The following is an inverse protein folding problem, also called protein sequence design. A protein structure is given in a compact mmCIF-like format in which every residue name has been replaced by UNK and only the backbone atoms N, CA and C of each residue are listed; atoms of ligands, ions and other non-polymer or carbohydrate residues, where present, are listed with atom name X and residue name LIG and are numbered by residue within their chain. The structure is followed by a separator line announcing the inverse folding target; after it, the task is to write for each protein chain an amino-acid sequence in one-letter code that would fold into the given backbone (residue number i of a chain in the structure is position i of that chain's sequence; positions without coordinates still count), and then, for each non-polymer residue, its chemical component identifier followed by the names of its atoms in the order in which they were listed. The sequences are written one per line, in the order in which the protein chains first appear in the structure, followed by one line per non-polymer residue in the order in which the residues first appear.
data_IF_032619861373
#
_entry.id   IF_032619861373
#
_cell.length_a   1.000
_cell.length_b   1.000
_cell.length_c   1.000
_cell.angle_alpha   90.00
_cell.angle_beta   90.00
_cell.angle_gamma   90.00
#
_symmetry.space_group_name_H-M   'P 1'
#
loop_
_entity.id
_entity.type
_entity.pdbx_description
1 polymer ?
#
# COMPACT_ATOMS: atom_id res chain seq x y z
N UNK A 1 0.95 -9.37 -6.35
CA UNK A 1 1.22 -7.84 -5.71
C UNK A 1 0.01 -7.75 -4.71
N UNK A 2 -1.67 -8.31 -5.41
CA UNK A 2 -2.80 -8.62 -4.57
C UNK A 2 -2.71 -8.10 -3.26
N UNK A 3 -1.76 -9.34 -2.62
CA UNK A 3 -1.37 -9.83 -1.17
C UNK A 3 -1.43 -9.10 -0.43
N UNK A 4 -0.60 -7.96 -0.12
CA UNK A 4 0.02 -7.10 0.50
C UNK A 4 -1.30 -6.15 1.34
N UNK A 5 -2.41 -5.72 0.50
CA UNK A 5 -3.14 -4.95 0.57
C UNK A 5 -4.16 -5.65 1.53
N UNK A 6 -4.58 -6.88 0.81
CA UNK A 6 -6.21 -7.95 2.10
C UNK A 6 -5.34 -8.35 2.99
N UNK A 7 -3.93 -8.42 3.30
CA UNK A 7 -3.00 -8.47 4.45
C UNK A 7 -3.49 -7.64 5.67
N UNK A 8 -2.98 -6.00 5.23
CA UNK A 8 -2.82 -5.13 6.32
C UNK A 8 -4.13 -4.88 6.72
N UNK A 9 -5.57 -5.66 6.51
CA UNK A 9 -6.33 -5.62 7.19
C UNK A 9 -6.97 -6.32 7.73
N UNK A 10 -6.38 -7.63 8.43
CA UNK A 10 -6.39 -8.57 9.69
C UNK A 10 -5.28 -7.90 10.65
N UNK A 11 -6.36 -7.50 11.95
CA UNK A 11 -6.14 -6.99 13.43
C UNK A 11 -5.01 -8.50 14.02
N UNK A 12 -3.90 -7.95 14.19
CA UNK A 12 -3.13 -8.80 15.38
C UNK A 12 -3.31 -10.04 15.54
N UNK A 13 -2.77 -11.07 15.89
CA UNK A 13 -2.50 -11.78 16.91
C UNK A 13 -1.22 -12.51 17.12
N UNK A 14 -0.40 -12.01 18.04
CA UNK A 14 1.02 -12.47 18.23
C UNK A 14 1.38 -13.95 18.46
N UNK A 15 2.46 -14.55 17.62
CA UNK A 15 2.72 -15.84 17.31
C UNK A 15 4.02 -16.37 18.41
N UNK A 16 4.63 -15.39 19.00
CA UNK A 16 6.04 -15.31 19.49
C UNK A 16 5.44 -16.48 20.98
N UNK A 17 4.99 -17.29 21.10
CA UNK A 17 4.88 -18.52 22.38
C UNK A 17 6.11 -17.92 23.64
N UNK A 18 5.05 -17.20 24.32
CA UNK A 18 6.08 -17.15 25.27
C UNK A 18 6.34 -18.67 26.45
N UNK A 19 5.75 -19.61 25.99
CA UNK A 19 6.01 -20.87 26.24
C UNK A 19 6.96 -21.51 25.96
N UNK A 20 7.29 -21.29 24.57
CA UNK A 20 8.64 -22.29 23.82
C UNK A 20 9.63 -21.17 23.12
N UNK A 21 10.84 -21.72 22.66
CA UNK A 21 11.41 -20.85 22.29
C UNK A 21 12.01 -19.51 21.98
N UNK A 22 11.96 -19.15 23.20
CA UNK A 22 12.39 -17.83 23.69
C UNK A 22 13.38 -17.49 24.50
N UNK A 23 13.71 -15.88 24.77
CA UNK A 23 15.16 -15.91 25.19
C UNK A 23 15.47 -16.18 26.94
N UNK A 24 14.39 -16.31 27.50
CA UNK A 24 14.21 -16.61 28.78
C UNK A 24 14.68 -18.43 28.73
N UNK A 25 14.01 -19.34 27.51
CA UNK A 25 15.00 -20.65 27.91
C UNK A 25 15.58 -20.76 27.11
N UNK A 26 16.69 -19.22 26.99
CA UNK A 26 18.49 -19.59 26.01
C UNK A 26 18.41 -19.85 25.41
N UNK A 27 17.25 -19.62 24.06
CA UNK A 27 17.20 -19.90 22.66
C UNK A 27 17.84 -18.69 21.97
N UNK A 28 18.58 -19.32 21.07
CA UNK A 28 19.58 -18.49 19.78
C UNK A 28 17.95 -17.88 19.10
N UNK A 29 18.17 -16.77 19.04
CA UNK A 29 16.48 -15.93 18.33
C UNK A 29 17.42 -14.68 18.06
N UNK A 30 17.37 -15.21 16.11
CA UNK A 30 18.02 -13.51 15.79
C UNK A 30 16.72 -12.49 15.15
N UNK A 31 16.71 -11.28 15.60
CA UNK A 31 16.28 -10.12 15.46
C UNK A 31 15.15 -9.78 14.01
N UNK A 32 16.25 -10.23 12.87
CA UNK A 32 15.43 -9.93 11.30
C UNK A 32 15.15 -10.89 10.71
N UNK A 33 14.74 -12.44 11.82
CA UNK A 33 14.42 -13.69 10.81
C UNK A 33 13.04 -13.23 10.21
N UNK A 34 12.14 -12.56 10.78
CA UNK A 34 10.58 -12.40 9.69
C UNK A 34 10.91 -11.39 8.70
N UNK A 35 12.55 -10.34 8.43
CA UNK A 35 12.31 -10.06 7.02
C UNK A 35 13.28 -10.66 6.26
N UNK A 36 14.07 -11.66 7.10
CA UNK A 36 14.94 -12.47 6.11
C UNK A 36 13.74 -13.78 5.44
N UNK A 37 12.69 -14.06 6.51
CA UNK A 37 12.11 -15.24 6.21
C UNK A 37 10.70 -14.98 4.96
N UNK A 38 10.51 -13.22 4.78
CA UNK A 38 9.82 -12.76 3.78
C UNK A 38 10.68 -12.72 2.50
N UNK A 39 11.91 -12.36 2.54
CA UNK A 39 12.67 -12.21 1.42
C UNK A 39 13.20 -13.44 0.95
N UNK A 40 13.41 -14.52 1.55
CA UNK A 40 13.44 -15.82 0.89
C UNK A 40 12.22 -16.59 0.63
N UNK A 41 10.97 -16.28 1.09
CA UNK A 41 9.79 -17.09 0.72
C UNK A 41 8.50 -16.32 0.29
N UNK A 42 8.70 -15.24 -0.19
CA UNK A 42 7.99 -14.76 -0.70
C UNK A 42 7.79 -14.96 -2.28
N UNK A 43 8.79 -14.75 -2.95
CA UNK A 43 8.42 -15.42 -4.76
C UNK A 43 7.95 -17.05 -4.93
N UNK A 44 8.42 -17.36 -3.96
CA UNK A 44 8.39 -19.06 -3.72
C UNK A 44 6.73 -19.57 -3.70
N UNK A 45 5.98 -18.31 -2.47
CA UNK A 45 5.03 -18.79 -2.29
C UNK A 45 4.31 -18.25 -3.76
N UNK A 46 4.86 -16.73 -4.36
CA UNK A 46 3.89 -16.27 -5.38
C UNK A 46 3.82 -17.43 -6.36
N UNK A 47 4.52 -17.70 -6.84
CA UNK A 47 5.04 -18.78 -8.29
C UNK A 47 4.50 -19.75 -7.62
N UNK A 48 4.11 -20.74 -6.30
CA UNK A 48 3.07 -21.58 -6.13
C UNK A 48 1.91 -21.15 -5.96
N UNK A 49 1.08 -19.70 -6.02
CA UNK A 49 0.11 -19.76 -6.17
C UNK A 49 -0.13 -19.11 -7.47
N UNK A 50 0.58 -19.02 -8.22
CA UNK A 50 0.58 -18.84 -9.73
C UNK A 50 -0.09 -20.00 -10.48
N UNK A 51 0.54 -21.19 -10.64
CA UNK A 51 0.93 -22.55 -10.37
C UNK A 51 -0.16 -23.49 -9.64
N UNK A 52 -0.92 -22.78 -8.65
CA UNK A 52 -2.18 -23.67 -8.66
C UNK A 52 -2.90 -23.71 -8.88
N UNK A 53 -4.05 -25.03 -8.47
CA UNK A 53 -5.44 -24.95 -8.85
C UNK A 53 -6.45 -24.05 -7.91
N UNK A 54 -7.09 -23.32 -8.46
CA UNK A 54 -8.74 -22.46 -7.95
C UNK A 54 -8.50 -22.83 -6.55
N UNK A 55 -8.94 -24.01 -6.38
CA UNK A 55 -9.22 -24.51 -4.87
C UNK A 55 -8.28 -24.32 -3.76
N UNK A 56 -7.02 -24.10 -4.11
CA UNK A 56 -5.89 -24.33 -3.19
C UNK A 56 -4.82 -22.79 -3.46
N UNK A 57 -5.27 -22.43 -4.09
CA UNK A 57 -4.70 -20.38 -4.37
C UNK A 57 -5.23 -19.84 -3.03
N UNK A 58 -6.70 -20.14 -2.35
CA UNK A 58 -7.00 -19.49 -1.06
C UNK A 58 -5.79 -19.52 0.14
N UNK A 59 -5.11 -21.34 -0.03
CA UNK A 59 -4.08 -21.55 1.22
C UNK A 59 -2.95 -20.55 1.11
N UNK A 60 -2.55 -20.37 -0.34
CA UNK A 60 -1.00 -19.18 -0.42
C UNK A 60 -1.35 -18.36 -0.18
N UNK A 61 -2.60 -17.08 -0.56
CA UNK A 61 -2.92 -16.20 -0.07
C UNK A 61 -2.89 -15.96 1.28
N UNK A 62 -3.43 -16.60 2.22
CA UNK A 62 -3.51 -17.00 3.86
C UNK A 62 -1.89 -16.93 4.86
N UNK A 63 -1.34 -17.62 3.73
CA UNK A 63 0.05 -17.98 4.24
C UNK A 63 1.03 -16.11 3.84
N UNK A 64 0.95 -15.92 2.67
CA UNK A 64 1.85 -14.70 2.36
C UNK A 64 0.92 -13.47 2.75
N UNK A 65 -0.73 -13.40 3.63
CA UNK A 65 -0.96 -12.57 4.12
C UNK A 65 -0.50 -12.64 5.94
N UNK A 66 -0.76 -13.85 6.15
CA UNK A 66 0.27 -14.03 7.72
C UNK A 66 2.00 -13.44 7.57
N UNK A 67 2.32 -13.78 6.74
CA UNK A 67 4.12 -13.15 6.11
C UNK A 67 3.98 -11.88 6.30
N UNK A 68 3.19 -11.17 5.61
CA UNK A 68 3.47 -9.90 5.22
C UNK A 68 3.02 -9.16 6.47
N UNK A 69 2.26 -9.48 7.54
CA UNK A 69 1.13 -9.06 8.40
C UNK A 69 2.34 -9.20 9.60
N UNK A 70 3.39 -10.16 9.62
CA UNK A 70 3.99 -10.24 10.94
C UNK A 70 5.70 -9.17 10.42
N UNK A 71 5.74 -8.72 9.52
CA UNK A 71 6.73 -7.98 9.20
C UNK A 71 6.40 -5.98 10.20
N UNK A 72 7.99 -5.77 10.33
CA UNK A 72 7.99 -4.34 10.91
C UNK A 72 6.85 -3.70 9.53
N UNK A 73 5.97 -2.75 10.31
CA UNK A 73 5.30 -1.78 9.09
C UNK A 73 6.70 -0.58 8.14
N UNK A 74 7.18 -0.59 8.47
CA UNK A 74 8.36 0.13 8.03
C UNK A 74 8.74 -0.74 6.49
N UNK A 75 9.07 -1.81 6.40
CA UNK A 75 9.11 -3.36 5.52
C UNK A 75 7.85 -3.44 4.49
N UNK A 76 7.27 -3.08 5.44
CA UNK A 76 5.60 -3.28 4.72
C UNK A 76 5.48 -1.91 3.62
N UNK A 77 6.39 -0.78 4.24
CA UNK A 77 5.29 -0.06 3.53
C UNK A 77 6.72 0.76 2.46
N UNK A 78 7.53 0.17 2.04
CA UNK A 78 8.47 1.03 1.59
C UNK A 78 8.07 0.50 0.46
N UNK A 79 7.47 -0.88 0.06
CA UNK A 79 7.22 -1.68 -1.05
C UNK A 79 5.91 -0.96 -1.92
N UNK A 80 4.73 -0.62 -0.90
CA UNK A 80 3.81 -0.16 -1.45
C UNK A 80 3.89 1.02 -2.78
N UNK A 81 4.60 2.02 -2.83
CA UNK A 81 4.51 3.01 -3.48
C UNK A 81 5.00 2.22 -4.96
N UNK A 82 5.90 1.74 -4.66
CA UNK A 82 6.36 0.85 -6.24
C UNK A 82 5.27 -0.37 -6.72
N UNK A 83 4.51 -0.98 -5.79
CA UNK A 83 3.44 -2.11 -6.45
C UNK A 83 2.95 -0.77 -7.60
N UNK A 84 2.50 0.19 -7.21
CA UNK A 84 1.67 1.46 -7.67
C UNK A 84 1.83 1.42 -9.33
N UNK A 85 3.35 1.00 -9.80
CA UNK A 85 3.51 1.30 -10.65
C UNK A 85 3.82 -0.36 -11.48
N UNK A 86 2.92 -0.92 -11.07
CA UNK A 86 2.49 -2.08 -11.79
C UNK A 86 1.44 -2.08 -12.80
N UNK A 87 1.68 -2.38 -13.69
CA UNK A 87 0.23 -2.41 -14.88
C UNK A 87 -0.83 -2.59 -14.56
N UNK A 88 -1.37 -3.76 -13.95
CA UNK A 88 -2.15 -4.59 -13.33
C UNK A 88 -2.87 -3.51 -12.66
N UNK A 89 -4.36 -3.43 -13.01
CA UNK A 89 -5.34 -3.05 -12.41
C UNK A 89 -5.71 -3.55 -10.89
N UNK A 90 -5.84 -4.65 -10.93
CA UNK A 90 -6.45 -5.66 -9.27
C UNK A 90 -5.14 -5.08 -8.51
N UNK A 91 -4.28 -5.10 -8.60
CA UNK A 91 -2.72 -4.39 -8.00
C UNK A 91 -3.16 -3.28 -7.42
N UNK A 92 -2.87 -2.20 -8.52
CA UNK A 92 -3.17 -0.86 -8.69
C UNK A 92 -4.39 -0.26 -7.34
N UNK A 93 -5.41 -1.35 -7.55
CA UNK A 93 -6.93 -0.82 -6.93
C UNK A 93 -6.62 -1.58 -5.46
N UNK A 94 -5.80 -2.26 -5.00
CA UNK A 94 -5.26 -3.34 -3.86
C UNK A 94 -4.49 -2.18 -3.11
N UNK A 95 -3.67 -1.70 -3.63
CA UNK A 95 -2.61 -1.26 -3.13
C UNK A 95 -3.19 0.24 -2.86
N UNK A 96 -4.14 0.97 -3.32
CA UNK A 96 -4.64 2.07 -3.46
C UNK A 96 -5.34 2.27 -2.05
N UNK A 97 -6.42 0.75 -2.04
CA UNK A 97 -7.05 0.85 -1.02
C UNK A 97 -6.70 0.35 0.41
N UNK A 98 -5.57 0.21 0.41
CA UNK A 98 -4.66 0.20 1.23
C UNK A 98 -3.61 0.98 2.05
N UNK A 99 -3.01 1.94 0.74
CA UNK A 99 -2.79 2.96 1.19
C UNK A 99 -3.73 3.95 1.77
N UNK A 100 -4.78 4.22 1.39
CA UNK A 100 -5.89 5.04 2.18
C UNK A 100 -6.13 5.22 3.64
N UNK A 101 -5.73 4.09 4.51
CA UNK A 101 -5.88 4.23 5.99
C UNK A 101 -4.59 4.27 6.34
N UNK A 102 -3.93 4.29 5.66
CA UNK A 102 -2.32 4.08 6.17
C UNK A 102 -2.04 5.86 5.75
N UNK A 103 -2.93 6.65 5.37
CA UNK A 103 -2.54 7.89 4.94
C UNK A 103 -3.07 8.71 5.93
N UNK A 104 -3.83 8.47 7.09
CA UNK A 104 -4.59 9.04 8.12
C UNK A 104 -3.48 9.11 9.28
N UNK A 105 -2.57 8.25 9.21
CA UNK A 105 -1.27 8.42 10.63
C UNK A 105 -0.73 7.61 9.47
N UNK A 106 0.84 8.74 8.98
CA UNK A 106 1.49 7.97 7.97
C UNK A 106 2.75 8.10 8.88
N UNK A 107 3.82 7.08 8.57
CA UNK A 107 4.97 6.21 9.31
C UNK A 107 5.74 7.80 8.78
N UNK A 108 6.84 7.79 9.15
CA UNK A 108 7.72 8.38 8.84
C UNK A 108 8.71 8.26 7.67
N UNK A 109 8.54 6.96 7.61
CA UNK A 109 9.01 6.21 6.12
C UNK A 109 8.24 6.52 4.86
N UNK A 110 6.79 6.72 4.83
CA UNK A 110 5.89 7.46 4.28
C UNK A 110 5.97 8.42 3.83
N UNK A 111 6.85 9.69 4.41
CA UNK A 111 6.82 10.78 4.82
C UNK A 111 8.04 11.31 3.70
N UNK A 112 9.00 10.42 3.55
CA UNK A 112 10.34 10.50 3.28
C UNK A 112 10.33 10.08 1.55
N UNK A 113 8.85 9.30 1.55
CA UNK A 113 9.04 9.14 0.79
C UNK A 113 7.57 9.39 -0.56
N UNK A 114 7.45 10.63 -0.10
CA UNK A 114 6.25 11.63 -0.47
C UNK A 114 6.24 12.42 -1.63
N UNK A 115 7.16 12.52 -1.99
CA UNK A 115 7.30 12.97 -3.74
C UNK A 115 7.17 12.08 -4.46
N UNK A 116 8.13 10.81 -4.34
CA UNK A 116 7.69 9.62 -5.17
C UNK A 116 6.36 9.12 -5.44
N UNK A 117 5.78 9.12 -4.28
CA UNK A 117 4.17 8.73 -3.89
C UNK A 117 3.33 9.58 -4.72
N UNK A 118 3.18 10.84 -4.51
CA UNK A 118 2.51 11.91 -4.96
C UNK A 118 2.93 11.49 -6.71
N UNK A 119 4.03 11.23 -6.85
CA UNK A 119 4.10 11.32 -8.16
C UNK A 119 3.32 10.09 -9.45
N UNK A 120 3.18 8.75 -8.63
CA UNK A 120 2.52 7.57 -9.08
C UNK A 120 1.04 7.74 -9.09
N UNK A 121 0.36 8.36 -7.59
CA UNK A 121 -0.88 8.52 -7.35
C UNK A 121 -0.87 9.64 -9.02
N UNK A 122 -0.62 10.64 -8.87
CA UNK A 122 -0.90 11.87 -10.29
C UNK A 122 -0.95 11.21 -11.00
N UNK A 123 0.05 9.96 -11.38
CA UNK A 123 -0.13 9.27 -13.28
C UNK A 123 -1.49 8.20 -13.08
N UNK A 124 -1.85 7.59 -12.10
CA UNK A 124 -2.96 6.91 -11.98
C UNK A 124 -4.41 8.19 -12.12
N UNK A 125 -4.41 9.11 -12.09
CA UNK A 125 -5.81 9.96 -12.16
C UNK A 125 -6.00 9.75 -13.67
N UNK A 126 -4.63 9.44 -14.39
CA UNK A 126 -5.24 9.49 -16.12
C UNK A 126 -5.64 7.85 -15.99
N UNK A 127 -5.58 6.73 -15.28
CA UNK A 127 -5.64 5.65 -16.02
C UNK A 127 -6.73 5.35 -16.72
N UNK A 128 -7.19 4.59 -17.45
CA UNK A 128 -8.08 3.40 -18.23
C UNK A 128 -9.48 3.67 -17.23
N UNK A 129 -9.08 2.40 -16.54
CA UNK A 129 -10.00 2.29 -15.27
C UNK A 129 -10.64 3.52 -14.28
N UNK A 130 -12.06 3.43 -14.28
CA UNK A 130 -12.60 4.37 -13.50
C UNK A 130 -12.38 4.65 -11.74
N UNK A 131 -12.31 3.34 -10.87
CA UNK A 131 -12.28 3.17 -10.10
C UNK A 131 -10.89 3.28 -9.98
N UNK A 132 -9.77 3.27 -10.54
CA UNK A 132 -8.75 3.41 -10.01
C UNK A 132 -8.45 4.90 -9.78
N UNK A 133 -9.13 5.72 -10.97
CA UNK A 133 -9.37 7.27 -11.01
C UNK A 133 -9.27 7.48 -9.58
N UNK A 134 -10.65 7.27 -9.11
CA UNK A 134 -11.31 7.53 -8.19
C UNK A 134 -10.42 6.87 -7.01
N UNK A 135 -9.87 5.82 -6.50
CA UNK A 135 -9.10 5.50 -5.33
C UNK A 135 -7.85 6.37 -5.62
N UNK A 136 -7.23 6.65 -6.30
CA UNK A 136 -6.29 7.96 -6.67
C UNK A 136 -6.83 9.12 -6.01
N UNK A 137 -7.24 9.81 -6.77
CA UNK A 137 -8.01 11.08 -5.91
C UNK A 137 -7.95 11.08 -4.41
N UNK A 138 -8.88 9.92 -3.62
CA UNK A 138 -8.80 9.72 -2.48
C UNK A 138 -7.04 9.54 -2.36
N UNK A 139 -6.57 9.13 -2.66
CA UNK A 139 -5.50 9.43 -1.73
C UNK A 139 -4.74 10.28 -1.61
N UNK A 140 -4.71 10.94 -3.16
CA UNK A 140 -4.65 12.44 -3.16
C UNK A 140 -4.94 13.38 -2.13
N UNK A 141 -6.14 13.56 -2.28
CA UNK A 141 -6.87 13.52 -0.84
C UNK A 141 -6.56 14.20 0.74
N UNK A 142 -6.26 12.59 0.80
CA UNK A 142 -5.61 11.92 2.09
C UNK A 142 -4.56 12.78 2.31
N UNK A 143 -3.27 12.91 1.31
CA UNK A 143 -2.12 13.60 1.36
C UNK A 143 -2.07 15.22 1.93
N UNK A 144 -3.51 15.49 1.17
CA UNK A 144 -3.23 17.19 1.78
C UNK A 144 -3.64 17.52 3.67
N UNK A 145 -4.02 16.34 3.90
CA UNK A 145 -3.93 16.19 5.32
C UNK A 145 -2.63 16.22 6.08
N UNK A 146 -1.41 16.30 5.21
CA UNK A 146 -0.22 15.95 5.62
C UNK A 146 0.16 17.69 6.85
N UNK A 147 1.06 17.16 7.84
CA UNK A 147 1.61 18.76 8.36
C UNK A 147 1.93 19.71 6.98
N UNK A 148 1.80 20.88 7.05
CA UNK A 148 2.02 21.86 5.82
C UNK A 148 3.06 21.77 5.46
N UNK A 149 4.46 21.78 6.39
CA UNK A 149 5.38 21.81 5.69
C UNK A 149 6.20 20.93 4.50
N UNK A 150 5.36 19.52 4.67
CA UNK A 150 5.91 18.12 3.84
C UNK A 150 4.90 18.80 2.59
N UNK A 151 3.52 19.04 2.76
CA UNK A 151 3.02 19.49 1.65
C UNK A 151 3.51 20.66 0.45
N UNK A 152 3.32 21.74 1.12
CA UNK A 152 4.10 23.23 0.52
C UNK A 152 5.29 22.49 -0.72
N UNK A 153 6.14 21.80 -0.64
CA UNK A 153 6.95 21.62 -1.99
C UNK A 153 5.98 21.12 -2.68
N UNK A 154 5.18 20.57 -2.80
CA UNK A 154 4.49 19.58 -3.73
C UNK A 154 3.31 20.10 -4.24
N UNK A 155 3.19 21.10 -3.61
CA UNK A 155 1.46 21.97 -3.59
C UNK A 155 1.32 22.49 -5.35
N UNK A 156 2.05 23.40 -6.16
CA UNK A 156 1.85 23.84 -7.02
C UNK A 156 1.89 22.35 -8.32
N UNK A 157 2.31 21.36 -7.92
CA UNK A 157 2.68 20.06 -9.20
C UNK A 157 1.37 19.74 -8.92
N UNK A 158 0.96 19.26 -7.66
CA UNK A 158 -0.53 18.71 -7.40
C UNK A 158 -1.72 19.68 -7.68
N UNK A 159 -1.52 20.90 -7.67
CA UNK A 159 -2.55 21.51 -8.13
C UNK A 159 -3.06 21.61 -9.73
N UNK A 160 -1.94 21.48 -10.55
CA UNK A 160 -1.63 21.62 -11.59
C UNK A 160 -2.05 20.52 -12.49
N UNK A 161 -1.68 19.59 -11.56
CA UNK A 161 -2.08 17.91 -12.50
C UNK A 161 -3.23 17.48 -12.06
N UNK A 162 -4.26 17.98 -11.01
CA UNK A 162 -5.32 18.13 -10.14
C UNK A 162 -6.37 19.03 -11.31
N UNK A 163 -5.72 19.91 -12.76
CA UNK A 163 -6.71 20.32 -13.06
C UNK A 163 -7.54 19.09 -14.48
N UNK A 164 -6.51 18.15 -14.97
CA UNK A 164 -7.13 17.17 -15.54
C UNK A 164 -8.04 16.40 -15.27
N UNK A 165 -8.32 16.38 -14.00
CA UNK A 165 -9.12 15.07 -13.46
C UNK A 165 -10.56 16.08 -13.25
N UNK A 166 -10.16 16.93 -13.20
CA UNK A 166 -12.14 18.41 -13.08
C UNK A 166 -12.71 18.09 -14.36
N UNK A 167 -11.94 17.76 -15.30
CA UNK A 167 -12.55 17.89 -16.81
C UNK A 167 -13.11 16.72 -17.33
N UNK A 168 -12.89 15.23 -16.08
CA UNK A 168 -12.89 13.88 -16.76
C UNK A 168 -14.20 13.87 -17.19
N UNK A 169 -14.85 12.37 -17.69
CA UNK A 169 -15.39 12.28 -18.56
C UNK A 169 -16.61 11.80 -17.37
N UNK A 170 -16.26 11.35 -16.13
CA UNK A 170 -16.86 10.44 -15.51
C UNK A 170 -17.28 11.83 -14.34
N UNK A 171 -18.98 11.76 -13.92
CA UNK A 171 -19.22 13.08 -12.71
C UNK A 171 -18.51 12.58 -11.43
N UNK A 172 -18.68 10.98 -11.31
CA UNK A 172 -18.08 10.80 -9.95
C UNK A 172 -16.42 11.19 -10.30
N UNK A 173 -15.69 10.83 -10.82
CA UNK A 173 -14.19 11.12 -11.04
C UNK A 173 -14.46 12.53 -10.60
N UNK A 174 -14.89 13.52 -11.62
CA UNK A 174 -15.23 15.19 -11.16
C UNK A 174 -14.86 15.29 -9.81
N UNK A 175 -15.94 14.37 -9.15
CA UNK A 175 -16.68 14.93 -8.00
C UNK A 175 -15.42 14.48 -6.94
N UNK A 176 -14.39 13.60 -6.90
CA UNK A 176 -13.73 13.27 -5.86
C UNK A 176 -12.51 14.08 -6.65
N UNK A 177 -12.18 14.96 -7.75
CA UNK A 177 -11.14 15.74 -8.48
C UNK A 177 -11.53 17.10 -7.61
N UNK A 178 -12.84 17.57 -7.12
CA UNK A 178 -13.21 18.67 -6.51
C UNK A 178 -12.84 18.43 -5.12
N UNK A 179 -12.81 17.66 -4.79
CA UNK A 179 -12.55 17.51 -3.24
C UNK A 179 -11.15 17.40 -3.23
N UNK A 180 -10.39 16.81 -3.66
CA UNK A 180 -9.18 16.58 -3.79
C UNK A 180 -8.32 18.04 -3.76
N UNK A 181 -8.85 18.78 -5.06
CA UNK A 181 -8.64 20.23 -5.21
C UNK A 181 -8.96 21.14 -4.18
N UNK A 182 -9.75 21.42 -3.98
CA UNK A 182 -10.51 22.06 -2.44
C UNK A 182 -9.12 21.70 -1.46
N UNK A 183 -8.69 20.79 -1.18
CA UNK A 183 -8.24 21.19 0.34
C UNK A 183 -6.90 20.93 0.00
N UNK A 184 -6.43 20.79 -1.09
CA UNK A 184 -4.92 20.98 -2.00
C UNK A 184 -4.27 22.99 -2.43
#
# INVERSE_FOLDING_TARGET
MIWVAKALLLRYHPLDSPDILNRGCHADVRIMYRQRFFSENSAKLVQGFNAAPQEKKPNFLKALSNIVNKLPKQVQLTELPAALSCPDLGVQLSTLSCLQPVLVDPPPSLIQQLEALIGRLLALTGSPDMEVRISSLRCIHAVSQFPEHEILPVRARVLRALARPLDDRKRLVRREAVHARNDW
#
